data_IF_011021334565
#
_entry.id   IF_011021334565
#
_cell.length_a   1.000
_cell.length_b   1.000
_cell.length_c   1.000
_cell.angle_alpha   90.00
_cell.angle_beta   90.00
_cell.angle_gamma   90.00
#
_symmetry.space_group_name_H-M   'P 1'
#
loop_
_entity.id
_entity.type
_entity.pdbx_description
1 polymer ?
#
# COMPACT_ATOMS: atom_id res chain seq x y z
N UNK A 1 -10.93 -8.84 22.47
CA UNK A 1 -12.13 -8.98 21.69
C UNK A 1 -11.88 -7.22 20.96
N UNK A 2 -11.84 -6.18 21.74
CA UNK A 2 -11.83 -4.98 21.25
C UNK A 2 -10.92 -4.67 19.98
N UNK A 3 -9.93 -5.42 20.09
CA UNK A 3 -8.82 -5.18 19.11
C UNK A 3 -9.09 -5.26 17.29
N UNK A 4 -9.84 -6.61 17.46
CA UNK A 4 -10.72 -6.61 16.01
C UNK A 4 -11.62 -5.73 15.06
N UNK A 5 -12.23 -5.15 16.44
CA UNK A 5 -13.43 -4.00 15.75
C UNK A 5 -12.63 -2.80 15.64
N UNK A 6 -11.33 -2.07 16.15
CA UNK A 6 -10.68 -1.49 16.10
C UNK A 6 -10.12 -1.59 14.89
N UNK A 7 -9.56 -2.80 14.40
CA UNK A 7 -8.76 -2.83 13.24
C UNK A 7 -9.62 -3.02 11.65
N UNK A 8 -11.08 -3.68 12.21
CA UNK A 8 -12.56 -3.42 11.29
C UNK A 8 -12.37 -1.84 10.67
N UNK A 9 -12.68 -0.84 11.89
CA UNK A 9 -12.83 -0.11 11.94
C UNK A 9 -11.81 0.70 10.81
N UNK A 10 -10.56 0.64 11.16
CA UNK A 10 -9.54 1.59 10.31
C UNK A 10 -9.19 1.07 8.86
N UNK A 11 -9.59 -0.61 8.67
CA UNK A 11 -9.34 -1.20 7.43
C UNK A 11 -10.77 -0.36 6.58
N UNK A 12 -12.29 -0.17 7.35
CA UNK A 12 -13.20 0.19 6.59
C UNK A 12 -12.91 1.87 6.14
N UNK A 13 -12.02 2.53 7.01
CA UNK A 13 -11.75 3.72 6.57
C UNK A 13 -10.91 4.36 6.21
N UNK A 14 -9.97 2.96 6.09
CA UNK A 14 -8.85 3.23 4.69
C UNK A 14 -9.51 2.71 3.42
N UNK A 15 -10.50 1.75 3.50
CA UNK A 15 -11.28 1.55 2.19
C UNK A 15 -12.29 2.58 1.63
N UNK A 16 -12.86 3.33 2.72
CA UNK A 16 -13.89 4.23 2.50
C UNK A 16 -13.26 5.46 1.79
N UNK A 17 -11.77 5.94 1.99
CA UNK A 17 -10.90 6.85 2.01
C UNK A 17 -10.93 7.56 0.11
N UNK A 18 -10.73 6.43 -0.73
CA UNK A 18 -11.22 6.41 -2.09
C UNK A 18 -12.45 7.29 -2.54
N UNK A 19 -13.37 6.32 -2.46
CA UNK A 19 -14.62 7.06 -2.19
C UNK A 19 -14.84 8.47 -1.50
N UNK A 20 -14.46 8.67 -0.31
CA UNK A 20 -14.68 10.19 0.16
C UNK A 20 -13.47 10.97 -1.03
N UNK A 21 -12.62 10.78 -1.48
CA UNK A 21 -11.57 11.48 -2.55
C UNK A 21 -12.80 12.15 -3.92
N UNK A 22 -13.48 10.55 -4.41
CA UNK A 22 -14.31 10.94 -5.63
C UNK A 22 -15.89 12.24 -4.96
N UNK A 23 -16.04 12.14 -3.86
CA UNK A 23 -17.01 12.63 -3.54
C UNK A 23 -16.53 14.29 -3.38
N UNK A 24 -15.43 14.72 -2.92
CA UNK A 24 -14.63 15.72 -3.00
C UNK A 24 -14.42 16.44 -3.67
N UNK A 25 -14.06 15.63 -5.04
CA UNK A 25 -13.31 16.20 -6.10
C UNK A 25 -14.78 16.68 -6.54
N UNK A 26 -16.25 15.87 -6.58
CA UNK A 26 -17.54 16.12 -7.42
C UNK A 26 -17.93 17.16 -6.63
N UNK A 27 -18.00 17.72 -4.95
CA UNK A 27 -18.37 18.85 -4.19
C UNK A 27 -17.24 19.64 -4.84
N UNK A 28 -15.74 20.04 -5.27
CA UNK A 28 -15.15 21.18 -5.72
C UNK A 28 -15.58 21.66 -7.08
N UNK A 29 -16.04 20.67 -8.16
CA UNK A 29 -16.35 20.70 -8.85
C UNK A 29 -17.79 21.58 -9.00
N UNK A 30 -18.93 20.84 -8.20
CA UNK A 30 -19.96 21.97 -7.90
C UNK A 30 -19.61 23.39 -6.95
N UNK A 31 -18.50 23.47 -6.22
CA UNK A 31 -18.63 24.84 -6.14
C UNK A 31 -18.01 25.53 -7.19
N UNK A 32 -17.08 24.85 -8.07
CA UNK A 32 -16.68 25.54 -8.99
C UNK A 32 -17.78 26.37 -10.13
N UNK A 33 -18.73 25.36 -10.62
CA UNK A 33 -19.90 25.51 -11.12
C UNK A 33 -20.97 26.81 -10.71
N UNK A 34 -21.03 26.76 -9.54
CA UNK A 34 -21.39 27.62 -8.04
C UNK A 34 -21.08 29.74 -8.41
N UNK A 35 -19.83 29.20 -8.90
CA UNK A 35 -19.03 30.86 -9.26
C UNK A 35 -18.06 31.02 -7.62
N UNK A 36 -18.07 30.18 -6.72
CA UNK A 36 -17.27 29.34 -6.10
C UNK A 36 -15.71 29.37 -5.89
N UNK A 37 -14.87 30.08 -7.02
CA UNK A 37 -14.18 29.19 -7.81
C UNK A 37 -12.64 29.06 -6.46
N UNK A 38 -12.70 30.07 -5.49
CA UNK A 38 -11.27 29.80 -4.44
C UNK A 38 -11.44 28.84 -3.47
N UNK A 39 -13.24 28.40 -2.91
CA UNK A 39 -13.52 26.93 -2.21
C UNK A 39 -13.41 25.74 -3.03
N UNK A 40 -13.86 26.20 -4.55
CA UNK A 40 -13.40 24.91 -5.25
C UNK A 40 -12.10 24.58 -5.47
N UNK A 41 -11.04 25.58 -5.56
CA UNK A 41 -9.43 25.32 -5.33
C UNK A 41 -8.91 24.94 -4.23
N UNK A 42 -9.46 25.51 -3.40
CA UNK A 42 -8.44 25.02 -1.87
C UNK A 42 -9.17 23.63 -1.84
N UNK A 43 -10.59 23.62 -1.93
CA UNK A 43 -10.88 21.60 -1.73
C UNK A 43 -10.36 21.10 -2.28
N UNK A 44 -9.98 21.01 -3.87
CA UNK A 44 -9.05 20.13 -4.48
C UNK A 44 -8.00 20.25 -4.10
N UNK A 45 -7.04 20.91 -3.67
CA UNK A 45 -5.70 21.58 -3.51
C UNK A 45 -5.77 20.23 -1.86
N UNK A 46 -6.49 20.48 -1.18
CA UNK A 46 -6.58 19.72 0.35
C UNK A 46 -7.04 17.86 -0.16
N UNK A 47 -8.16 17.61 -1.19
CA UNK A 47 -7.97 16.56 -1.70
C UNK A 47 -7.33 15.88 -2.10
N UNK A 48 -5.82 16.52 -3.28
CA UNK A 48 -5.14 15.93 -3.50
C UNK A 48 -3.83 15.76 -2.21
N UNK A 49 -3.63 16.47 -1.46
CA UNK A 49 -2.84 16.08 -0.62
C UNK A 49 -2.99 15.15 0.23
N UNK A 50 -4.72 14.97 0.67
CA UNK A 50 -5.11 14.11 1.38
C UNK A 50 -4.80 12.36 0.96
N UNK A 51 -4.82 12.22 -0.65
CA UNK A 51 -4.58 11.51 -1.53
C UNK A 51 -2.95 10.87 -2.03
N UNK A 52 -2.44 12.27 -1.90
CA UNK A 52 -0.55 11.84 -1.72
C UNK A 52 -0.31 11.24 -0.03
N UNK A 53 -0.70 11.85 0.72
CA UNK A 53 -0.24 11.42 1.74
C UNK A 53 -0.81 9.49 2.24
N UNK A 54 -2.10 9.58 2.08
CA UNK A 54 -2.48 7.98 1.67
C UNK A 54 -1.80 7.35 0.98
N UNK A 55 -1.69 7.78 -0.63
CA UNK A 55 -0.92 6.89 -1.58
C UNK A 55 0.72 6.46 -0.80
N UNK A 56 1.30 7.31 -0.03
CA UNK A 56 2.60 7.15 0.33
C UNK A 56 2.35 6.32 1.34
N UNK A 57 1.35 6.50 2.66
CA UNK A 57 1.36 4.76 3.46
C UNK A 57 1.07 3.60 2.93
N UNK A 58 -0.09 3.49 1.68
CA UNK A 58 -0.38 2.41 1.20
C UNK A 58 1.42 2.05 0.67
N UNK A 59 1.56 2.29 0.04
CA UNK A 59 2.91 2.66 -0.87
C UNK A 59 4.10 1.95 0.28
N UNK A 60 3.96 2.30 1.50
CA UNK A 60 5.27 1.87 2.45
C UNK A 60 5.09 1.09 3.41
N UNK A 61 3.52 0.78 3.07
CA UNK A 61 3.23 -0.79 3.59
C UNK A 61 3.50 -1.73 2.67
N UNK A 62 3.14 -1.65 1.76
CA UNK A 62 3.29 -2.83 0.42
C UNK A 62 4.97 -2.82 0.53
N UNK A 63 5.75 -1.92 1.00
CA UNK A 63 7.32 -1.88 1.17
C UNK A 63 7.91 -2.70 1.90
N UNK A 64 7.21 -2.48 3.02
CA UNK A 64 7.24 -2.91 4.36
C UNK A 64 7.04 -4.61 4.18
N UNK A 65 5.90 -5.35 3.53
CA UNK A 65 5.43 -6.25 3.33
C UNK A 65 6.39 -7.55 2.29
N UNK A 66 6.86 -6.10 1.40
CA UNK A 66 7.84 -7.00 0.08
C UNK A 66 9.35 -7.17 0.89
N UNK A 67 9.24 -6.31 1.71
CA UNK A 67 11.26 -6.79 2.48
C UNK A 67 11.03 -7.97 3.34
N UNK A 68 9.39 -8.14 4.11
CA UNK A 68 9.37 -9.45 4.65
C UNK A 68 9.35 -10.58 4.04
N UNK A 69 8.61 -10.75 2.86
CA UNK A 69 8.70 -11.94 1.76
C UNK A 69 10.27 -11.91 1.44
N UNK A 70 11.27 -11.01 1.20
CA UNK A 70 12.80 -11.49 0.44
C UNK A 70 13.39 -11.98 0.91
N UNK A 71 13.03 -12.78 2.36
CA UNK A 71 14.31 -13.38 3.56
C UNK A 71 14.49 -14.96 2.94
N UNK A 72 14.29 -15.30 1.94
CA UNK A 72 14.88 -16.66 1.54
C UNK A 72 15.26 -17.54 0.44
N UNK A 73 15.54 -16.61 -0.71
CA UNK A 73 15.57 -17.03 -1.74
C UNK A 73 17.28 -16.86 -2.09
N UNK A 74 17.75 -15.77 -1.56
CA UNK A 74 19.38 -15.44 -1.48
C UNK A 74 20.36 -16.78 -1.21
N UNK A 75 19.35 -17.53 -0.07
CA UNK A 75 20.74 -18.18 0.94
C UNK A 75 20.55 -19.55 0.68
N UNK A 76 20.00 -20.21 -0.42
CA UNK A 76 19.35 -21.35 -1.33
C UNK A 76 20.35 -21.69 -2.43
N UNK A 77 20.64 -20.50 -2.97
CA UNK A 77 21.60 -20.92 -4.13
C UNK A 77 22.57 -20.97 -3.63
N UNK A 78 23.44 -20.62 -2.54
CA UNK A 78 24.86 -21.03 -2.17
C UNK A 78 24.74 -22.21 -1.27
N UNK A 79 24.19 -23.62 -1.64
CA UNK A 79 24.22 -24.48 -1.35
C UNK A 79 25.18 -25.29 -2.22
N UNK A 80 26.45 -25.34 -1.55
CA UNK A 80 27.69 -25.90 -2.16
C UNK A 80 27.45 -27.18 -2.77
N UNK A 81 28.03 -27.74 -3.90
CA UNK A 81 28.01 -29.21 -4.70
C UNK A 81 28.82 -29.52 -2.96
N UNK A 82 28.43 -30.21 -2.33
CA UNK A 82 28.54 -30.86 -1.23
C UNK A 82 27.51 -32.47 -1.49
N UNK A 83 28.89 -33.00 -2.60
CA UNK A 83 28.07 -34.41 -3.42
C UNK A 83 28.42 -34.99 -4.31
N UNK A 84 30.09 -34.10 -5.19
CA UNK A 84 31.35 -35.07 -5.77
C UNK A 84 32.14 -35.19 -4.65
N UNK A 85 32.58 -36.37 -4.32
CA UNK A 85 32.04 -37.54 -4.92
C UNK A 85 32.32 -38.88 -3.74
N UNK A 86 32.37 -40.08 -3.91
CA UNK A 86 33.17 -40.94 -4.94
C UNK A 86 32.31 -42.22 -5.56
N UNK A 87 32.94 -42.39 -6.76
CA UNK A 87 32.30 -43.53 -7.29
C UNK A 87 32.54 -44.95 -6.41
N UNK A 88 30.93 -45.48 -6.52
CA UNK A 88 31.17 -47.13 -5.48
C UNK A 88 31.66 -47.72 -7.37
N UNK A 89 32.86 -48.13 -7.04
CA UNK A 89 32.72 -49.52 -7.97
C UNK A 89 33.91 -50.19 -6.80
N UNK A 90 33.50 -51.54 -6.76
CA UNK A 90 32.90 -52.55 -7.79
C UNK A 90 33.54 -53.41 -8.01
N UNK A 91 33.71 -54.15 -7.42
CA UNK A 91 33.86 -56.03 -7.53
C UNK A 91 35.46 -56.18 -7.76
#
# INVERSE_FOLDING_TARGET
MASTRVTLYLLAAGLLLPIAMVVLGSLAALLGGLGDRGGAHFLQRATLGLLALWLIDLVMLLLAAASRTLPRRLSNDAEPLEGADPVQQGS
#
